data_IF_635508978894
#
_entry.id   IF_635508978894
#
_cell.length_a   1.000
_cell.length_b   1.000
_cell.length_c   1.000
_cell.angle_alpha   90.00
_cell.angle_beta   90.00
_cell.angle_gamma   90.00
#
_symmetry.space_group_name_H-M   'P 1'
#
loop_
_entity.id
_entity.type
_entity.pdbx_description
1 polymer ?
#
# COMPACT_ATOMS: atom_id res chain seq x y z
N UNK A 1 40.89 -23.86 20.26
CA UNK A 1 39.63 -24.83 20.16
C UNK A 1 38.61 -23.26 19.58
N UNK A 2 37.54 -23.84 18.56
CA UNK A 2 36.56 -23.00 18.69
C UNK A 2 35.55 -23.18 19.42
N UNK A 3 35.09 -21.87 20.06
CA UNK A 3 33.91 -21.74 20.66
C UNK A 3 32.79 -20.62 19.66
N UNK A 4 31.29 -21.21 20.55
CA UNK A 4 29.85 -20.54 20.15
C UNK A 4 29.41 -20.56 20.83
N UNK A 5 28.54 -19.50 21.53
CA UNK A 5 27.73 -19.47 22.05
C UNK A 5 26.03 -19.38 21.82
N UNK A 6 25.35 -20.13 21.90
CA UNK A 6 23.86 -20.03 21.53
C UNK A 6 22.72 -19.86 22.73
N UNK A 7 21.76 -19.28 22.56
CA UNK A 7 20.88 -18.66 23.51
C UNK A 7 19.88 -19.08 23.22
N UNK A 8 18.61 -20.24 23.71
CA UNK A 8 17.42 -20.73 23.53
C UNK A 8 16.13 -20.18 24.51
N UNK A 9 15.30 -19.73 24.23
CA UNK A 9 14.45 -19.27 25.43
C UNK A 9 12.80 -20.26 25.08
N UNK A 10 11.81 -20.21 26.10
CA UNK A 10 10.56 -20.98 25.72
C UNK A 10 10.82 -22.38 25.73
N UNK A 11 11.82 -23.11 26.37
CA UNK A 11 11.58 -24.45 26.41
C UNK A 11 10.32 -25.12 26.97
N UNK A 12 9.55 -25.94 26.37
CA UNK A 12 7.76 -26.66 26.21
C UNK A 12 8.71 -28.23 26.62
N UNK A 13 8.55 -28.66 27.75
CA UNK A 13 8.45 -29.88 27.69
C UNK A 13 7.78 -30.87 26.22
N UNK A 14 8.51 -31.56 25.92
CA UNK A 14 7.96 -32.62 24.48
C UNK A 14 7.81 -31.47 23.18
N UNK A 15 8.22 -30.33 23.54
CA UNK A 15 7.97 -29.17 22.05
C UNK A 15 8.79 -29.46 21.35
N UNK A 16 8.99 -28.27 20.14
CA UNK A 16 10.16 -28.12 19.04
C UNK A 16 11.58 -27.79 19.65
N UNK A 17 11.41 -26.85 21.14
CA UNK A 17 12.45 -26.05 21.88
C UNK A 17 13.09 -27.60 22.61
N UNK A 18 12.20 -28.19 23.03
CA UNK A 18 13.20 -29.38 23.93
C UNK A 18 13.54 -30.44 22.74
N UNK A 19 12.90 -30.74 21.72
CA UNK A 19 13.78 -31.35 20.41
C UNK A 19 15.73 -30.92 20.17
N UNK A 20 15.19 -28.99 19.74
CA UNK A 20 16.37 -28.66 19.77
C UNK A 20 17.30 -28.39 20.82
N UNK A 21 16.91 -28.66 22.13
CA UNK A 21 17.94 -28.73 23.32
C UNK A 21 18.35 -29.80 23.05
N UNK A 22 17.87 -31.26 22.84
CA UNK A 22 18.17 -32.44 22.81
C UNK A 22 19.04 -32.63 21.82
N UNK A 23 18.90 -32.32 20.67
CA UNK A 23 19.76 -32.15 19.72
C UNK A 23 21.04 -31.11 20.01
N UNK A 24 21.09 -30.11 20.84
CA UNK A 24 22.44 -29.44 21.04
C UNK A 24 23.08 -30.03 21.82
N UNK A 25 22.46 -30.63 22.67
CA UNK A 25 22.94 -31.55 23.90
C UNK A 25 23.91 -32.92 23.02
N UNK A 26 23.22 -33.25 21.80
CA UNK A 26 24.17 -34.20 21.13
C UNK A 26 25.42 -33.81 20.48
N UNK A 27 25.38 -32.63 20.42
CA UNK A 27 26.59 -32.06 20.05
C UNK A 27 27.81 -32.08 21.01
N UNK A 28 29.09 -31.84 20.94
CA UNK A 28 30.03 -31.32 21.81
C UNK A 28 29.52 -29.72 22.59
N UNK A 29 28.51 -29.85 23.86
CA UNK A 29 28.48 -28.63 23.98
C UNK A 29 28.18 -28.43 25.54
N UNK A 30 28.50 -27.54 26.17
CA UNK A 30 28.06 -27.27 27.75
C UNK A 30 26.78 -26.07 27.90
N UNK A 31 25.95 -26.65 28.68
CA UNK A 31 24.90 -26.28 28.78
C UNK A 31 24.25 -25.58 29.77
N UNK A 32 23.62 -24.36 30.22
CA UNK A 32 23.61 -23.47 31.29
C UNK A 32 22.00 -23.08 31.29
N UNK A 33 21.14 -23.43 32.21
CA UNK A 33 19.97 -22.53 32.72
C UNK A 33 19.98 -21.66 33.00
N UNK A 34 19.41 -20.50 32.73
CA UNK A 34 19.09 -19.00 33.94
C UNK A 34 18.08 -18.18 33.24
N UNK A 35 17.06 -17.89 34.06
CA UNK A 35 16.06 -16.57 33.53
C UNK A 35 15.51 -17.24 32.67
N UNK A 36 14.96 -18.79 32.75
CA UNK A 36 14.25 -19.66 31.26
C UNK A 36 14.61 -19.39 30.40
N UNK A 37 15.89 -19.03 30.00
CA UNK A 37 16.51 -19.45 28.97
C UNK A 37 18.08 -20.52 28.87
N UNK A 38 18.05 -21.32 27.71
CA UNK A 38 19.25 -22.52 27.78
C UNK A 38 20.25 -21.81 27.34
N UNK A 39 21.49 -21.79 27.40
CA UNK A 39 22.56 -21.46 27.00
C UNK A 39 23.37 -22.67 26.78
N UNK A 40 24.19 -22.49 25.33
CA UNK A 40 24.65 -23.72 24.96
C UNK A 40 25.95 -23.44 25.02
N UNK A 41 27.09 -23.58 25.09
CA UNK A 41 28.70 -23.67 24.84
C UNK A 41 29.04 -24.33 23.53
N UNK A 42 28.79 -24.13 22.46
CA UNK A 42 29.52 -24.83 21.37
C UNK A 42 31.09 -25.14 21.69
N UNK A 43 31.29 -26.09 21.49
CA UNK A 43 32.98 -26.85 21.58
C UNK A 43 33.11 -27.04 19.78
N UNK A 44 34.32 -26.95 19.42
CA UNK A 44 34.62 -27.32 18.16
C UNK A 44 34.11 -27.35 16.67
N UNK A 45 34.87 -27.15 15.44
CA UNK A 45 34.69 -26.50 14.00
C UNK A 45 33.40 -27.23 13.91
N UNK A 46 32.77 -28.86 14.25
CA UNK A 46 32.11 -29.58 14.03
C UNK A 46 30.84 -28.96 14.01
N UNK A 47 30.46 -28.85 15.84
CA UNK A 47 29.63 -28.29 16.42
C UNK A 47 28.99 -27.07 16.04
N UNK A 48 30.35 -26.04 16.03
CA UNK A 48 30.36 -24.59 15.63
C UNK A 48 29.39 -24.57 14.11
N UNK A 49 29.91 -25.37 13.08
CA UNK A 49 29.17 -25.33 11.77
C UNK A 49 27.65 -25.75 11.91
N UNK A 50 27.50 -26.78 12.55
CA UNK A 50 26.16 -27.63 12.92
C UNK A 50 25.12 -26.37 13.42
N UNK A 51 25.58 -25.44 13.86
CA UNK A 51 24.48 -24.55 14.38
C UNK A 51 23.88 -24.11 13.79
N UNK A 52 23.77 -23.62 12.57
CA UNK A 52 22.89 -22.94 11.66
C UNK A 52 22.12 -24.29 10.75
N UNK A 53 21.66 -25.01 11.57
CA UNK A 53 21.08 -26.22 10.87
C UNK A 53 19.36 -26.07 10.38
N UNK A 54 18.88 -26.60 9.52
CA UNK A 54 17.91 -26.49 8.85
C UNK A 54 16.21 -26.86 9.47
N UNK A 55 16.59 -27.46 10.86
CA UNK A 55 15.65 -27.75 12.20
C UNK A 55 14.71 -26.56 12.83
N UNK A 56 15.84 -25.64 12.38
CA UNK A 56 15.34 -24.55 13.16
C UNK A 56 13.75 -23.84 12.41
N UNK A 57 13.60 -24.10 10.82
CA UNK A 57 12.40 -23.81 10.20
C UNK A 57 11.02 -23.56 10.60
N UNK A 58 10.77 -25.06 11.33
CA UNK A 58 9.36 -25.32 11.66
C UNK A 58 8.94 -25.07 12.88
N UNK A 59 10.19 -24.81 14.08
CA UNK A 59 9.77 -25.16 14.91
C UNK A 59 9.21 -23.61 15.71
N UNK A 60 9.44 -22.72 15.42
CA UNK A 60 8.70 -21.64 15.69
C UNK A 60 9.12 -20.71 16.93
N UNK A 61 10.75 -21.17 17.43
CA UNK A 61 12.16 -21.05 18.26
C UNK A 61 12.89 -20.14 17.47
N UNK A 62 13.06 -19.12 18.49
CA UNK A 62 14.00 -17.90 17.98
C UNK A 62 15.39 -18.63 19.03
N UNK A 63 16.75 -18.31 17.92
CA UNK A 63 17.47 -19.01 18.62
C UNK A 63 18.98 -17.72 18.41
N UNK A 64 19.41 -17.19 19.20
CA UNK A 64 20.69 -15.99 19.08
C UNK A 64 21.63 -17.16 18.95
N UNK A 65 22.72 -16.41 18.33
CA UNK A 65 24.52 -17.16 18.50
C UNK A 65 25.12 -15.93 18.12
N UNK A 66 26.62 -16.03 18.77
CA UNK A 66 27.33 -15.23 19.08
C UNK A 66 28.19 -15.33 17.46
N UNK A 67 29.64 -14.73 17.24
CA UNK A 67 30.31 -14.74 16.75
C UNK A 67 31.21 -16.09 16.93
N UNK A 68 31.77 -16.47 15.98
CA UNK A 68 32.82 -17.72 16.11
C UNK A 68 34.51 -17.19 17.30
N UNK A 69 34.62 -18.19 18.25
CA UNK A 69 36.10 -17.59 19.26
C UNK A 69 36.21 -18.30 19.22
N UNK A 70 38.18 -18.32 19.29
CA UNK A 70 39.46 -19.09 19.33
C UNK A 70 39.82 -19.19 20.35
N UNK A 71 39.97 -17.98 21.63
CA UNK A 71 40.15 -18.41 22.61
C UNK A 71 38.94 -18.77 24.03
N UNK A 72 39.56 -19.13 24.96
CA UNK A 72 38.83 -19.60 26.17
C UNK A 72 38.34 -18.59 27.12
N UNK A 73 39.39 -17.28 26.91
CA UNK A 73 39.10 -15.95 27.78
C UNK A 73 37.63 -15.02 27.07
N UNK A 74 37.47 -15.82 25.27
CA UNK A 74 36.45 -15.18 25.00
C UNK A 74 35.18 -15.31 25.20
N UNK A 75 34.66 -16.50 26.11
CA UNK A 75 33.81 -16.52 25.86
C UNK A 75 32.69 -16.22 26.84
N UNK A 76 33.20 -15.71 28.18
CA UNK A 76 32.25 -14.02 28.57
C UNK A 76 31.88 -13.50 27.31
N UNK A 77 32.66 -12.86 26.98
CA UNK A 77 31.93 -11.37 25.51
C UNK A 77 30.89 -12.39 24.26
N UNK A 78 31.26 -13.72 24.24
CA UNK A 78 30.33 -14.92 23.37
C UNK A 78 29.18 -14.69 23.98
N UNK A 79 28.68 -14.98 25.06
CA UNK A 79 27.54 -15.47 25.91
C UNK A 79 27.06 -13.71 26.00
N UNK A 80 27.59 -12.92 26.51
CA UNK A 80 26.96 -11.65 26.28
C UNK A 80 26.27 -11.28 24.83
N UNK A 81 26.80 -11.53 23.61
CA UNK A 81 26.83 -11.11 22.37
C UNK A 81 25.55 -12.14 22.29
N UNK A 82 25.27 -13.55 22.28
CA UNK A 82 24.56 -14.13 22.27
C UNK A 82 22.71 -14.02 22.36
N UNK A 83 23.65 -13.43 24.20
CA UNK A 83 22.02 -12.87 25.11
C UNK A 83 21.78 -11.73 24.52
N UNK A 84 22.89 -10.35 23.88
CA UNK A 84 22.47 -8.97 23.52
C UNK A 84 21.58 -9.61 21.71
N UNK A 85 21.72 -10.38 20.91
CA UNK A 85 20.75 -11.07 19.88
C UNK A 85 19.63 -11.43 20.06
N UNK A 86 19.25 -11.67 21.05
CA UNK A 86 18.48 -12.62 21.88
C UNK A 86 17.45 -11.32 22.50
N UNK A 87 18.18 -10.25 23.05
CA UNK A 87 16.79 -9.41 23.62
C UNK A 87 16.97 -8.35 22.54
N UNK A 88 17.53 -7.94 21.38
CA UNK A 88 16.86 -7.47 20.13
C UNK A 88 16.07 -8.24 19.18
N UNK A 89 16.06 -9.48 19.21
CA UNK A 89 15.22 -10.39 18.30
C UNK A 89 14.15 -9.51 17.25
N UNK A 90 13.92 -8.94 18.46
CA UNK A 90 12.45 -8.16 17.35
C UNK A 90 12.82 -7.26 16.23
N UNK A 91 13.70 -6.49 17.03
CA UNK A 91 14.28 -5.69 15.69
C UNK A 91 15.13 -6.01 14.69
N UNK A 92 15.75 -7.14 15.05
CA UNK A 92 16.70 -7.85 13.53
C UNK A 92 16.55 -8.90 12.94
N UNK A 93 15.76 -10.13 13.96
CA UNK A 93 15.14 -10.72 13.27
C UNK A 93 14.69 -10.96 11.80
N UNK A 94 14.96 -11.64 10.91
CA UNK A 94 14.43 -11.42 9.26
C UNK A 94 13.15 -12.99 8.71
N UNK A 95 13.11 -13.60 9.76
CA UNK A 95 13.07 -14.74 9.46
C UNK A 95 11.98 -14.91 10.83
N UNK A 96 11.59 -14.23 11.82
CA UNK A 96 11.44 -14.66 13.29
C UNK A 96 12.29 -15.78 14.14
N UNK A 97 13.25 -16.73 13.62
CA UNK A 97 13.84 -17.72 14.06
C UNK A 97 15.31 -17.38 14.74
N UNK A 98 16.01 -16.51 13.88
CA UNK A 98 17.43 -16.80 14.19
C UNK A 98 17.82 -15.40 14.17
N UNK A 99 18.86 -15.16 15.05
CA UNK A 99 20.38 -13.75 14.39
C UNK A 99 21.41 -14.30 15.11
N UNK A 100 22.06 -13.84 14.07
CA UNK A 100 23.63 -14.01 14.50
C UNK A 100 23.97 -12.27 14.69
N UNK A 101 24.39 -12.25 16.09
CA UNK A 101 24.64 -11.21 16.81
C UNK A 101 25.57 -10.41 15.98
N UNK A 102 26.60 -10.64 15.18
CA UNK A 102 27.40 -9.92 14.39
C UNK A 102 26.73 -8.94 13.45
N UNK A 103 25.44 -8.91 13.22
CA UNK A 103 24.85 -8.41 11.99
C UNK A 103 23.87 -7.16 13.06
N UNK A 104 24.01 -7.03 14.30
CA UNK A 104 23.49 -6.16 14.74
C UNK A 104 24.43 -4.98 14.77
N UNK A 105 23.69 -3.78 13.89
CA UNK A 105 25.00 -2.57 14.14
C UNK A 105 24.86 -1.77 15.99
N UNK A 106 25.90 -1.23 15.74
CA UNK A 106 25.95 -0.50 16.96
C UNK A 106 24.96 0.95 16.71
N UNK A 107 24.93 1.10 18.00
CA UNK A 107 23.70 2.12 18.44
C UNK A 107 24.57 3.37 18.01
N UNK A 108 23.13 4.14 17.08
CA UNK A 108 23.65 5.09 16.42
C UNK A 108 23.07 6.08 16.87
N UNK A 109 23.74 7.21 17.97
CA UNK A 109 22.77 8.85 18.34
C UNK A 109 22.49 9.68 17.38
N UNK A 110 22.68 9.09 16.03
CA UNK A 110 21.95 10.75 15.28
C UNK A 110 20.82 9.93 14.66
N UNK A 111 19.75 9.85 15.67
CA UNK A 111 18.16 9.67 14.93
C UNK A 111 17.78 10.92 14.42
N UNK A 112 17.59 11.16 12.90
CA UNK A 112 17.04 11.81 12.55
C UNK A 112 16.15 12.67 12.53
N UNK A 113 15.73 14.17 13.23
CA UNK A 113 14.57 14.54 13.86
C UNK A 113 13.35 14.25 12.83
N UNK A 114 12.72 13.90 14.10
CA UNK A 114 11.32 13.46 13.93
C UNK A 114 10.61 12.02 13.46
N UNK A 115 11.73 11.24 13.44
CA UNK A 115 11.22 9.58 13.16
C UNK A 115 10.63 9.12 14.61
N UNK A 116 10.33 9.83 15.38
CA UNK A 116 9.99 9.23 16.79
C UNK A 116 8.24 9.85 16.95
N UNK A 117 7.50 10.74 16.09
CA UNK A 117 6.32 10.82 16.31
C UNK A 117 5.86 10.61 15.58
N UNK A 118 4.29 9.45 16.16
CA UNK A 118 3.51 8.72 15.65
C UNK A 118 2.47 9.98 14.05
N UNK A 119 2.60 11.31 14.57
CA UNK A 119 1.72 12.43 13.77
C UNK A 119 2.67 12.77 12.59
N UNK A 120 4.24 12.71 12.59
CA UNK A 120 4.67 12.79 11.61
C UNK A 120 4.38 11.58 10.80
N UNK A 121 4.81 10.75 10.92
CA UNK A 121 4.63 8.87 10.50
C UNK A 121 3.40 8.92 9.90
N UNK A 122 2.44 9.52 10.41
CA UNK A 122 1.12 9.54 9.77
C UNK A 122 1.08 10.39 8.42
N UNK A 123 0.63 11.98 9.14
CA UNK A 123 1.41 12.66 7.83
C UNK A 123 1.73 12.08 6.65
N UNK A 124 2.86 11.98 6.82
CA UNK A 124 3.92 11.33 5.51
C UNK A 124 3.05 10.50 4.81
N UNK A 125 2.72 9.56 5.34
CA UNK A 125 2.19 7.66 4.69
C UNK A 125 0.80 8.61 4.29
N UNK A 126 0.00 9.53 4.89
CA UNK A 126 -1.93 10.16 4.03
C UNK A 126 -0.91 10.99 3.06
N UNK A 127 0.32 11.56 2.78
CA UNK A 127 0.50 12.36 1.80
C UNK A 127 1.14 11.38 0.47
N UNK A 128 1.12 10.24 0.92
CA UNK A 128 1.43 9.19 -0.01
C UNK A 128 0.24 8.62 -0.47
N UNK A 129 -0.38 8.23 0.19
CA UNK A 129 -1.74 7.61 0.08
C UNK A 129 -2.71 8.70 -0.78
N UNK A 130 -2.74 10.34 -0.27
CA UNK A 130 -3.41 11.23 -1.21
C UNK A 130 -2.72 11.30 -2.45
N UNK A 131 -1.79 11.08 -2.55
CA UNK A 131 -1.09 11.61 -4.42
C UNK A 131 -0.68 10.45 -4.48
N UNK A 132 -1.06 9.18 -4.66
CA UNK A 132 -0.88 7.66 -5.39
C UNK A 132 0.64 7.24 -5.16
N UNK A 133 1.08 7.73 -4.24
CA UNK A 133 2.83 7.02 -4.55
C UNK A 133 3.15 6.04 -3.46
N UNK A 134 2.69 4.94 -3.95
CA UNK A 134 2.83 3.41 -3.38
C UNK A 134 4.51 3.71 -2.79
N UNK A 135 5.03 3.70 -3.95
CA UNK A 135 6.46 3.41 -4.19
C UNK A 135 7.32 3.81 -2.63
N UNK A 136 6.94 5.40 -2.82
CA UNK A 136 7.49 6.11 -1.55
C UNK A 136 6.68 5.95 -0.30
N UNK A 137 5.66 5.36 0.07
CA UNK A 137 5.26 4.47 1.03
C UNK A 137 5.86 3.22 1.44
N UNK A 138 5.99 2.25 0.20
CA UNK A 138 6.98 1.66 0.78
C UNK A 138 8.21 1.26 1.39
N UNK A 139 9.05 2.83 0.40
CA UNK A 139 10.27 3.49 0.49
C UNK A 139 10.67 4.15 2.16
N UNK A 140 9.64 4.17 2.47
CA UNK A 140 9.78 5.44 3.83
C UNK A 140 9.01 4.12 5.12
N UNK A 141 8.52 3.49 4.75
CA UNK A 141 8.04 2.48 5.83
C UNK A 141 9.62 1.37 6.11
N UNK A 142 10.28 1.30 4.70
CA UNK A 142 11.60 0.48 5.47
C UNK A 142 12.42 1.49 5.70
N UNK A 143 12.67 2.77 5.55
CA UNK A 143 13.49 3.54 6.39
C UNK A 143 13.44 4.03 7.68
N UNK A 144 12.00 3.66 7.59
CA UNK A 144 11.51 3.80 9.37
C UNK A 144 12.12 2.68 9.87
N UNK A 145 11.96 1.51 9.24
CA UNK A 145 12.28 0.62 10.36
C UNK A 145 14.37 0.42 10.65
N UNK A 146 14.56 0.87 9.56
CA UNK A 146 16.17 0.67 9.73
C UNK A 146 16.51 1.99 10.87
N UNK A 147 15.80 2.77 10.96
CA UNK A 147 16.13 4.44 11.86
C UNK A 147 15.27 3.45 13.24
N UNK A 148 14.37 2.62 13.44
CA UNK A 148 13.80 2.13 14.67
C UNK A 148 14.97 1.01 14.93
N UNK A 149 15.82 0.10 14.17
CA UNK A 149 16.45 -0.53 14.21
C UNK A 149 17.75 0.07 15.04
N UNK A 150 18.53 1.20 14.21
CA UNK A 150 19.64 1.77 14.97
C UNK A 150 19.32 2.92 16.06
N UNK A 151 18.26 2.78 16.17
CA UNK A 151 18.15 3.91 17.59
C UNK A 151 17.62 2.56 19.29
N UNK A 152 17.49 1.06 18.57
CA UNK A 152 17.26 -0.01 19.22
C UNK A 152 16.11 0.36 20.26
N UNK A 153 15.12 0.76 19.57
CA UNK A 153 13.81 0.93 19.78
C UNK A 153 12.98 -0.16 20.52
N UNK A 154 12.88 -0.30 22.08
CA UNK A 154 12.02 -1.53 22.89
C UNK A 154 11.01 -1.99 22.44
N UNK A 155 10.37 -2.83 22.53
CA UNK A 155 9.41 -3.51 21.27
C UNK A 155 8.00 -3.08 21.93
N UNK A 156 7.46 -2.18 23.10
CA UNK A 156 6.51 -1.26 23.69
C UNK A 156 6.54 0.17 23.02
N UNK A 157 7.51 0.38 23.16
CA UNK A 157 7.66 1.44 21.89
C UNK A 157 7.22 1.71 20.45
N UNK A 158 7.94 0.39 19.97
CA UNK A 158 7.99 0.49 18.14
C UNK A 158 6.19 -0.03 18.21
N UNK A 159 5.78 -0.81 18.73
CA UNK A 159 3.88 -1.17 19.23
C UNK A 159 3.26 0.28 19.13
N UNK A 160 3.45 0.95 20.31
CA UNK A 160 2.86 2.00 19.97
C UNK A 160 3.10 3.28 18.97
N UNK A 161 3.71 3.16 18.82
CA UNK A 161 4.68 4.33 17.91
C UNK A 161 3.71 3.94 16.03
N UNK A 162 3.66 3.03 15.96
CA UNK A 162 2.58 1.79 14.60
C UNK A 162 1.58 1.89 15.23
N UNK A 163 0.34 1.56 16.28
CA UNK A 163 -0.47 1.89 16.68
C UNK A 163 -0.92 3.13 16.60
N UNK A 164 -0.03 3.99 16.89
CA UNK A 164 -0.83 5.35 17.21
C UNK A 164 -0.88 5.97 15.95
N UNK A 165 0.07 5.69 14.89
CA UNK A 165 0.61 6.43 13.32
C UNK A 165 -0.50 5.50 12.38
N UNK A 166 -1.41 4.48 12.76
CA UNK A 166 -2.63 3.89 11.96
C UNK A 166 -3.41 4.75 12.44
N UNK A 167 -3.74 4.39 14.10
CA UNK A 167 -4.91 5.32 14.00
C UNK A 167 -5.10 6.90 13.48
N UNK A 168 -4.32 7.41 13.50
CA UNK A 168 -4.31 8.89 12.72
C UNK A 168 -4.47 8.72 11.49
N UNK A 169 -3.94 8.04 10.67
CA UNK A 169 -3.83 7.20 9.49
C UNK A 169 -5.40 7.51 9.12
N UNK A 170 -6.29 6.15 9.91
CA UNK A 170 -7.34 5.71 9.76
C UNK A 170 -8.57 7.14 9.82
N UNK A 171 -8.29 7.76 11.12
CA UNK A 171 -8.92 9.25 11.10
C UNK A 171 -8.97 9.81 9.92
N UNK A 172 -7.49 10.09 9.36
CA UNK A 172 -7.80 10.70 8.34
C UNK A 172 -8.42 10.25 6.81
N UNK A 173 -8.20 9.13 6.72
CA UNK A 173 -9.04 8.44 5.78
C UNK A 173 -10.60 8.80 5.69
N UNK A 174 -10.94 8.21 7.18
CA UNK A 174 -12.26 8.81 7.19
C UNK A 174 -12.94 9.77 7.33
N UNK A 175 -12.34 10.95 7.40
CA UNK A 175 -12.66 12.26 7.84
C UNK A 175 -12.71 12.82 6.26
N UNK A 176 -11.83 12.55 5.17
CA UNK A 176 -11.81 12.72 3.45
C UNK A 176 -11.51 12.01 2.45
N UNK A 177 -12.05 11.13 2.81
CA UNK A 177 -11.94 9.17 2.16
C UNK A 177 -13.25 8.96 2.85
N UNK A 178 -14.77 9.13 3.29
CA UNK A 178 -15.02 8.16 3.88
C UNK A 178 -15.85 6.99 2.85
N UNK A 179 -16.15 7.09 1.31
CA UNK A 179 -16.26 5.80 0.54
C UNK A 179 -15.31 4.81 0.83
N UNK A 180 -14.33 5.66 0.68
CA UNK A 180 -12.81 4.64 0.64
C UNK A 180 -12.78 3.95 2.01
N UNK A 181 -12.94 4.74 3.57
CA UNK A 181 -12.93 4.36 4.66
C UNK A 181 -13.92 3.07 5.25
N UNK A 182 -15.21 2.95 4.23
CA UNK A 182 -15.83 1.46 4.55
C UNK A 182 -15.46 0.73 4.03
N UNK A 183 -14.58 0.38 2.77
CA UNK A 183 -13.79 -0.58 2.12
C UNK A 183 -12.64 -1.28 2.45
N UNK A 184 -12.22 -0.36 3.61
CA UNK A 184 -11.06 -0.75 4.20
C UNK A 184 -11.38 -1.63 5.45
N UNK A 185 -10.14 -2.06 5.97
CA UNK A 185 -10.07 -3.20 6.81
C UNK A 185 -10.26 -2.16 8.22
N UNK A 186 -11.14 -2.44 9.38
CA UNK A 186 -11.42 -1.48 10.47
C UNK A 186 -10.05 -1.64 11.45
N UNK A 187 -9.64 -0.32 12.35
CA UNK A 187 -8.34 -0.25 12.67
C UNK A 187 -7.92 -1.55 14.03
N UNK A 188 -9.40 -1.66 14.47
CA UNK A 188 -9.01 -2.57 15.55
C UNK A 188 -8.69 -4.13 14.66
N UNK A 189 -8.85 -4.72 13.81
CA UNK A 189 -8.28 -5.64 13.16
C UNK A 189 -6.84 -5.67 12.67
N UNK A 190 -6.32 -4.51 12.36
CA UNK A 190 -5.19 -3.80 11.66
C UNK A 190 -4.21 -3.79 13.15
N UNK A 191 -4.80 -3.02 14.17
CA UNK A 191 -4.31 -2.91 15.72
C UNK A 191 -3.96 -4.53 16.46
N UNK A 192 -4.66 -5.23 15.64
CA UNK A 192 -4.31 -6.90 16.37
C UNK A 192 -3.38 -7.69 15.48
N UNK A 193 -3.37 -7.35 13.90
CA UNK A 193 -2.37 -7.62 13.28
C UNK A 193 -0.96 -7.68 13.59
N UNK A 194 -0.80 -5.97 14.24
CA UNK A 194 0.59 -5.65 14.46
C UNK A 194 1.02 -6.12 15.64
N UNK A 195 -0.34 -6.15 16.41
CA UNK A 195 0.32 -6.97 18.05
C UNK A 195 0.82 -8.04 18.00
N UNK A 196 0.00 -9.20 16.68
CA UNK A 196 0.42 -10.48 16.33
C UNK A 196 1.97 -10.26 15.84
N UNK A 197 2.51 -10.15 15.42
CA UNK A 197 3.78 -9.57 14.44
C UNK A 197 4.74 -10.61 15.28
N UNK A 198 5.72 -10.94 15.26
CA UNK A 198 6.71 -11.81 16.05
C UNK A 198 8.25 -10.46 15.69
N UNK A 199 8.26 -9.95 14.71
CA UNK A 199 9.16 -8.84 13.97
C UNK A 199 8.70 -8.04 13.82
N UNK A 200 9.89 -6.62 13.89
CA UNK A 200 9.36 -5.36 13.39
C UNK A 200 9.55 -5.85 11.91
N UNK A 201 9.99 -6.13 11.13
CA UNK A 201 10.37 -6.80 9.50
C UNK A 201 8.36 -7.14 9.21
N UNK A 202 8.26 -7.96 10.09
CA UNK A 202 6.74 -8.55 9.88
C UNK A 202 5.64 -7.78 10.04
N UNK A 203 5.84 -6.36 10.91
CA UNK A 203 5.29 -4.76 11.21
C UNK A 203 4.89 -4.70 9.58
N UNK A 204 6.22 -4.10 9.58
CA UNK A 204 6.89 -3.01 8.35
C UNK A 204 5.66 -3.79 7.03
N UNK A 205 6.07 -5.02 6.47
CA UNK A 205 5.89 -5.98 5.59
C UNK A 205 3.84 -5.89 5.38
N UNK A 206 3.28 -5.83 6.67
CA UNK A 206 2.14 -5.94 6.90
C UNK A 206 1.31 -4.62 6.64
N UNK A 207 2.35 -3.53 6.93
CA UNK A 207 1.44 -2.06 7.09
C UNK A 207 2.11 -1.79 5.27
N UNK A 208 2.92 -2.44 4.55
CA UNK A 208 3.41 -1.79 3.59
C UNK A 208 2.30 -2.47 2.03
N UNK A 209 1.59 -3.91 2.74
CA UNK A 209 0.91 -4.37 1.50
C UNK A 209 -0.61 -3.54 2.19
N UNK A 210 -0.80 -3.41 3.56
CA UNK A 210 -2.24 -2.63 3.74
C UNK A 210 -2.28 -1.38 3.75
N UNK A 211 -1.25 -0.14 3.62
CA UNK A 211 -1.09 0.83 2.88
C UNK A 211 -1.43 1.21 1.26
N UNK A 212 -0.64 -0.24 0.84
CA UNK A 212 -0.33 -0.13 -0.83
C UNK A 212 -2.39 -0.72 -1.23
N UNK A 213 -2.75 -0.77 -0.35
CA UNK A 213 -4.11 -1.36 -0.23
C UNK A 213 -5.01 -0.70 -0.15
N UNK A 214 -4.56 0.44 1.10
CA UNK A 214 -5.51 2.02 0.84
C UNK A 214 -5.20 3.06 -0.07
N UNK A 215 -4.26 2.63 -0.22
CA UNK A 215 -3.88 4.15 -1.44
C UNK A 215 -4.66 3.25 -3.38
N UNK A 216 -4.90 2.05 -3.25
CA UNK A 216 -5.73 1.90 -4.44
C UNK A 216 -6.97 1.87 -4.29
N UNK A 217 -7.72 2.01 -3.00
CA UNK A 217 -8.94 1.89 -2.63
C UNK A 217 -9.29 3.72 -2.85
N UNK A 218 -8.41 4.34 -1.99
CA UNK A 218 -8.64 5.81 -2.37
C UNK A 218 -8.44 6.54 -3.64
N UNK A 219 -8.08 5.59 -4.46
CA UNK A 219 -7.21 6.39 -5.90
C UNK A 219 -9.00 5.62 -6.86
N UNK A 220 -9.45 3.98 -6.12
CA UNK A 220 -10.69 4.11 -7.07
C UNK A 220 -12.00 5.06 -6.80
N UNK A 221 -11.84 4.99 -5.50
CA UNK A 221 -13.34 6.03 -5.40
C UNK A 221 -12.91 7.41 -6.06
N UNK A 222 -11.73 8.04 -5.88
CA UNK A 222 -11.72 9.34 -6.37
C UNK A 222 -11.73 9.28 -7.94
N UNK A 223 -11.12 8.39 -8.63
CA UNK A 223 -11.66 7.93 -10.15
C UNK A 223 -13.00 8.14 -10.28
N UNK A 224 -13.32 7.27 -9.67
CA UNK A 224 -15.49 6.87 -9.89
C UNK A 224 -15.97 8.38 -9.65
N UNK A 225 -15.62 9.29 -8.65
CA UNK A 225 -16.19 10.29 -8.44
C UNK A 225 -15.92 11.62 -9.37
N UNK A 226 -14.64 11.28 -9.80
CA UNK A 226 -14.50 12.55 -11.00
C UNK A 226 -14.68 12.64 -12.18
N UNK A 227 -15.02 11.27 -12.23
CA UNK A 227 -15.58 10.68 -14.20
C UNK A 227 -17.13 11.50 -13.94
N UNK A 228 -17.67 11.23 -12.46
CA UNK A 228 -18.92 11.26 -12.40
C UNK A 228 -19.17 12.49 -12.53
N UNK A 229 -18.28 13.48 -11.71
CA UNK A 229 -18.85 15.36 -11.79
C UNK A 229 -18.03 15.37 -13.26
N UNK A 230 -17.03 14.93 -13.61
CA UNK A 230 -17.00 15.15 -15.68
C UNK A 230 -18.41 15.13 -16.47
N UNK A 231 -19.20 14.27 -16.25
CA UNK A 231 -19.97 13.07 -16.80
C UNK A 231 -21.07 14.66 -16.59
N UNK A 232 -21.40 14.55 -15.65
CA UNK A 232 -22.10 15.81 -15.17
C UNK A 232 -22.08 17.13 -15.79
N UNK A 233 -20.73 17.61 -15.82
CA UNK A 233 -20.32 19.01 -15.95
C UNK A 233 -20.10 18.85 -17.44
N UNK A 234 -19.90 17.83 -18.08
CA UNK A 234 -20.33 18.50 -19.48
C UNK A 234 -21.84 18.01 -19.97
N UNK A 235 -22.43 17.48 -19.37
CA UNK A 235 -24.29 17.00 -19.85
C UNK A 235 -24.38 18.63 -19.04
N UNK A 236 -24.11 19.49 -18.66
CA UNK A 236 -24.51 20.93 -18.27
C UNK A 236 -23.87 21.86 -18.82
N UNK A 237 -22.57 21.90 -19.75
CA UNK A 237 -21.76 22.50 -20.43
C UNK A 237 -21.77 21.90 -21.95
N UNK A 238 -22.16 21.37 -22.46
CA UNK A 238 -21.66 20.67 -23.88
C UNK A 238 -21.84 21.66 -24.76
N UNK A 239 -22.17 22.94 -24.77
CA UNK A 239 -22.56 24.17 -25.97
C UNK A 239 -21.45 24.84 -26.00
N UNK A 240 -20.20 24.81 -24.80
CA UNK A 240 -19.39 25.71 -24.65
C UNK A 240 -17.94 24.37 -25.09
N UNK A 241 -17.00 25.67 -25.98
CA UNK A 241 -15.61 24.53 -26.25
C UNK A 241 -14.72 24.17 -25.15
N UNK A 242 -15.57 22.89 -24.97
CA UNK A 242 -14.77 22.14 -23.55
C UNK A 242 -13.33 21.57 -24.09
N UNK A 243 -12.68 21.29 -23.03
CA UNK A 243 -11.41 20.78 -23.49
C UNK A 243 -10.63 20.38 -22.25
N UNK A 244 -10.57 18.73 -22.21
CA UNK A 244 -10.17 18.01 -21.24
C UNK A 244 -9.11 18.32 -20.47
N UNK A 245 -7.80 18.90 -21.17
CA UNK A 245 -6.54 20.14 -20.07
C UNK A 245 -7.21 20.89 -19.28
N UNK A 246 -8.24 21.54 -19.82
CA UNK A 246 -8.78 22.72 -19.19
C UNK A 246 -9.81 22.46 -17.78
N UNK A 247 -10.22 21.16 -17.88
CA UNK A 247 -11.42 21.02 -16.78
C UNK A 247 -10.20 20.15 -16.33
N UNK A 248 -8.73 19.18 -16.51
CA UNK A 248 -7.73 19.18 -15.53
C UNK A 248 -7.36 19.77 -14.48
N UNK A 249 -7.32 21.43 -14.82
CA UNK A 249 -6.56 21.80 -14.27
C UNK A 249 -7.85 22.56 -13.22
N UNK A 250 -9.01 22.96 -13.49
CA UNK A 250 -9.74 23.14 -12.77
C UNK A 250 -10.59 22.02 -11.44
N UNK A 251 -10.03 20.63 -12.21
CA UNK A 251 -9.85 19.51 -10.91
C UNK A 251 -9.30 19.06 -10.08
N UNK A 252 -7.74 19.74 -10.58
CA UNK A 252 -6.13 20.03 -9.97
C UNK A 252 -5.98 18.12 -10.49
N UNK A 253 -6.04 17.79 -11.50
CA UNK A 253 -5.23 16.74 -12.42
C UNK A 253 -4.48 16.76 -13.69
N UNK A 254 -3.55 16.34 -13.72
CA UNK A 254 -3.10 16.47 -14.97
C UNK A 254 -3.70 15.34 -16.33
N UNK A 255 -3.90 16.61 -17.08
CA UNK A 255 -4.88 16.66 -18.62
C UNK A 255 -4.30 15.02 -19.02
N UNK A 256 -3.38 14.66 -19.61
CA UNK A 256 -3.22 13.33 -20.04
C UNK A 256 -3.30 11.95 -18.81
N UNK A 257 -3.24 12.02 -18.08
CA UNK A 257 -3.95 11.49 -16.74
C UNK A 257 -5.38 11.23 -16.73
N UNK A 258 -5.81 12.50 -16.89
CA UNK A 258 -7.92 12.62 -16.73
C UNK A 258 -8.33 11.89 -18.32
N UNK A 259 -7.59 12.16 -19.12
CA UNK A 259 -7.97 11.94 -20.61
C UNK A 259 -8.18 10.30 -20.53
N UNK A 260 -7.02 9.58 -19.84
CA UNK A 260 -6.21 8.41 -19.89
C UNK A 260 -7.64 7.13 -19.22
N UNK A 261 -7.92 7.82 -17.69
CA UNK A 261 -8.91 7.69 -16.91
C UNK A 261 -10.20 7.82 -17.37
N UNK A 262 -10.12 9.08 -18.14
CA UNK A 262 -11.90 9.35 -18.84
C UNK A 262 -12.46 8.10 -19.83
N UNK A 263 -11.14 7.72 -20.66
CA UNK A 263 -11.00 6.84 -21.82
C UNK A 263 -11.60 4.89 -21.03
N UNK A 264 -10.75 5.01 -19.75
CA UNK A 264 -10.72 3.74 -19.14
C UNK A 264 -12.25 3.93 -18.34
N UNK A 265 -12.42 4.50 -17.36
CA UNK A 265 -13.73 4.25 -17.09
C UNK A 265 -15.51 4.63 -18.12
N UNK A 266 -15.10 5.68 -19.11
CA UNK A 266 -16.24 5.27 -19.79
C UNK A 266 -16.46 4.92 -21.23
N UNK A 267 -15.01 4.15 -21.37
CA UNK A 267 -15.01 3.32 -23.01
C UNK A 267 -14.63 4.19 -24.39
N UNK A 268 -14.75 4.95 -23.85
CA UNK A 268 -14.56 6.49 -25.00
C UNK A 268 -13.69 7.45 -24.42
N UNK A 269 -13.04 8.68 -25.91
CA UNK A 269 -11.96 9.34 -25.30
C UNK A 269 -13.14 10.37 -25.12
N UNK A 270 -13.11 11.27 -24.66
CA UNK A 270 -13.47 12.65 -23.77
C UNK A 270 -14.00 13.68 -25.02
N UNK A 271 -13.83 14.04 -26.67
CA UNK A 271 -14.04 14.06 -27.80
C UNK A 271 -15.24 13.55 -27.95
N UNK A 272 -14.76 11.94 -27.91
CA UNK A 272 -16.23 10.94 -28.69
C UNK A 272 -17.27 11.64 -27.60
N UNK A 273 -17.45 11.03 -26.32
CA UNK A 273 -18.41 11.16 -25.00
C UNK A 273 -18.84 13.05 -25.40
N UNK A 274 -18.24 13.68 -25.90
CA UNK A 274 -19.10 15.22 -26.01
C UNK A 274 -19.95 14.89 -27.35
N UNK A 275 -18.96 14.79 -27.86
CA UNK A 275 -19.67 14.50 -29.48
C UNK A 275 -21.26 13.88 -29.24
N UNK A 276 -21.16 12.80 -28.79
CA UNK A 276 -21.92 11.87 -28.33
C UNK A 276 -23.46 12.54 -27.60
N UNK A 277 -23.16 13.25 -26.02
CA UNK A 277 -23.84 14.40 -25.61
C UNK A 277 -24.43 15.23 -26.68
N UNK A 278 -23.40 16.10 -27.49
CA UNK A 278 -24.32 17.05 -28.42
C UNK A 278 -25.43 16.06 -29.39
N UNK A 279 -24.92 15.44 -29.72
CA UNK A 279 -25.25 14.95 -30.97
C UNK A 279 -27.68 14.28 -30.07
N UNK A 280 -27.40 13.72 -29.34
CA UNK A 280 -28.06 13.12 -28.41
C UNK A 280 -29.20 14.67 -28.22
N UNK A 281 -28.29 15.66 -27.98
CA UNK A 281 -29.27 16.96 -27.73
C UNK A 281 -30.34 17.63 -29.26
N UNK A 282 -29.04 17.49 -29.98
CA UNK A 282 -29.36 17.89 -31.24
C UNK A 282 -30.25 16.83 -31.90
N UNK A 283 -30.92 15.60 -31.39
CA UNK A 283 -32.20 15.10 -31.89
C UNK A 283 -33.46 15.34 -31.52
N UNK A 284 -33.27 15.60 -29.90
CA UNK A 284 -34.40 16.33 -29.44
C UNK A 284 -34.74 17.77 -30.02
N UNK A 285 -33.40 18.85 -30.30
CA UNK A 285 -33.56 20.03 -30.98
C UNK A 285 -34.51 19.75 -32.30
N UNK A 286 -33.85 18.55 -33.19
CA UNK A 286 -34.56 17.88 -34.13
C UNK A 286 -36.12 17.85 -34.24
N UNK A 287 -36.55 17.56 -33.72
CA UNK A 287 -38.19 17.26 -33.15
C UNK A 287 -38.83 18.45 -33.74
N UNK A 288 -38.19 19.83 -33.14
CA UNK A 288 -39.09 20.50 -33.44
C UNK A 288 -38.77 21.54 -34.70
N UNK A 289 -39.35 23.06 -34.88
CA UNK A 289 -38.88 23.47 -36.20
C UNK A 289 -37.87 23.89 -36.83
N UNK A 290 -36.93 24.14 -35.70
CA UNK A 290 -35.51 24.92 -35.34
C UNK A 290 -34.83 24.38 -36.89
N UNK A 291 -34.30 25.34 -37.43
CA UNK A 291 -33.12 25.42 -38.66
C UNK A 291 -32.29 24.66 -38.33
N UNK A 292 -31.57 23.63 -39.42
CA UNK A 292 -30.45 22.73 -38.79
C UNK A 292 -29.20 23.38 -38.47
N UNK A 293 -29.12 24.50 -39.08
CA UNK A 293 -27.85 25.15 -38.80
C UNK A 293 -27.98 25.85 -37.42
N UNK A 294 -28.99 26.07 -36.47
CA UNK A 294 -29.12 27.07 -35.28
C UNK A 294 -29.26 25.47 -34.60
N UNK A 295 -29.75 24.29 -34.92
CA UNK A 295 -29.49 23.39 -33.73
C UNK A 295 -27.86 22.53 -33.71
N UNK A 296 -26.91 23.51 -34.89
CA UNK A 296 -25.36 22.80 -35.23
C UNK A 296 -25.09 23.62 -33.52
N UNK A 297 -25.27 25.10 -33.95
CA UNK A 297 -24.94 26.02 -32.71
C UNK A 297 -25.53 26.19 -31.61
N UNK A 298 -26.50 25.52 -31.13
CA UNK A 298 -27.03 25.69 -29.74
C UNK A 298 -26.40 24.33 -29.08
N UNK A 299 -25.95 23.16 -30.17
CA UNK A 299 -25.54 22.20 -29.53
C UNK A 299 -23.99 22.26 -29.73
N UNK A 300 -23.48 23.91 -29.70
CA UNK A 300 -21.93 23.71 -29.29
C UNK A 300 -21.01 23.35 -30.79
N UNK A 301 -21.24 22.78 -31.66
CA UNK A 301 -20.77 22.52 -33.15
C UNK A 301 -20.12 24.19 -33.59
N UNK A 302 -19.36 23.92 -33.58
CA UNK A 302 -18.43 25.56 -34.53
C UNK A 302 -18.73 25.28 -36.42
N UNK A 303 -19.11 24.14 -37.09
CA UNK A 303 -19.53 24.44 -38.01
C UNK A 303 -20.56 23.34 -38.51
N UNK A 304 -21.51 23.45 -39.18
CA UNK A 304 -22.92 22.82 -40.03
C UNK A 304 -22.07 21.64 -40.91
N UNK A 305 -21.20 21.63 -41.65
CA UNK A 305 -20.77 20.88 -41.84
C UNK A 305 -20.06 19.56 -41.16
N UNK A 306 -19.23 19.94 -40.06
CA UNK A 306 -19.06 18.96 -38.70
C UNK A 306 -19.79 18.49 -38.02
N UNK A 307 -21.34 19.06 -37.96
CA UNK A 307 -22.33 18.62 -36.76
C UNK A 307 -22.80 17.79 -37.92
N UNK A 308 -22.69 18.00 -39.29
CA UNK A 308 -23.40 16.63 -40.30
C UNK A 308 -22.90 15.77 -40.26
N UNK A 309 -21.64 15.77 -40.45
CA UNK A 309 -20.56 14.29 -40.51
C UNK A 309 -20.83 13.33 -39.08
N UNK A 310 -20.68 14.39 -38.18
CA UNK A 310 -20.44 13.66 -37.00
C UNK A 310 -21.73 13.11 -36.44
N UNK A 311 -22.97 13.72 -36.85
CA UNK A 311 -24.25 13.44 -36.66
C UNK A 311 -24.79 11.90 -37.78
N UNK A 312 -24.09 11.59 -38.75
CA UNK A 312 -24.38 10.92 -40.17
C UNK A 312 -23.50 9.50 -39.20
N UNK A 313 -22.28 9.98 -38.42
CA UNK A 313 -21.57 9.18 -37.90
C UNK A 313 -22.19 7.87 -36.64
N UNK A 314 -22.78 8.89 -35.73
CA UNK A 314 -23.48 8.29 -34.71
C UNK A 314 -24.85 7.75 -34.89
N UNK A 315 -25.73 8.37 -35.43
CA UNK A 315 -26.73 8.10 -36.31
C UNK A 315 -27.44 7.62 -37.17
N UNK A 316 -26.33 7.54 -38.30
CA UNK A 316 -26.41 6.58 -39.89
C UNK A 316 -26.84 7.79 -40.56
N UNK A 317 -27.82 8.61 -40.67
CA UNK A 317 -28.56 9.42 -41.28
C UNK A 317 -28.20 10.36 -41.36
N UNK A 318 -28.40 11.56 -42.16
CA UNK A 318 -28.33 12.86 -41.85
C UNK A 318 -29.09 13.83 -41.32
N UNK A 319 -28.93 15.13 -40.80
CA UNK A 319 -30.28 15.68 -39.75
C UNK A 319 -31.25 15.47 -40.72
N UNK A 320 -31.16 15.88 -41.75
CA UNK A 320 -32.27 16.07 -42.85
C UNK A 320 -32.95 15.26 -42.92
N UNK A 321 -32.21 14.26 -43.34
CA UNK A 321 -32.95 12.49 -43.41
C UNK A 321 -33.86 11.92 -42.02
N UNK A 322 -33.47 12.30 -40.75
CA UNK A 322 -33.75 12.17 -39.61
C UNK A 322 -35.03 13.27 -38.91
N UNK A 323 -34.81 14.07 -39.22
CA UNK A 323 -35.88 14.84 -39.31
C UNK A 323 -37.30 15.24 -39.87
N UNK A 324 -37.10 14.68 -41.24
CA UNK A 324 -38.26 14.46 -42.24
C UNK A 324 -39.01 12.61 -41.64
N UNK A 325 -38.16 11.73 -41.17
CA UNK A 325 -38.48 10.52 -40.99
C UNK A 325 -39.11 10.51 -39.55
N UNK A 326 -39.23 11.60 -38.51
CA UNK A 326 -39.65 11.93 -37.31
C UNK A 326 -40.75 12.84 -37.62
N UNK A 327 -40.71 13.42 -38.46
CA UNK A 327 -41.90 14.23 -38.48
C UNK A 327 -43.29 13.19 -39.72
N UNK A 328 -42.67 12.36 -39.89
CA UNK A 328 -43.48 11.14 -40.87
C UNK A 328 -44.10 10.13 -40.00
N UNK A 329 -42.79 10.25 -38.84
CA UNK A 329 -43.84 9.09 -37.55
C UNK A 329 -44.64 9.36 -36.79
N UNK A 330 -44.73 11.30 -36.79
CA UNK A 330 -45.75 11.96 -35.76
C UNK A 330 -47.05 12.22 -36.32
N UNK A 331 -46.84 11.86 -37.89
CA UNK A 331 -48.26 12.28 -38.71
C UNK A 331 -48.56 11.20 -38.59
N UNK A 332 -48.28 9.94 -38.68
CA UNK A 332 -49.12 8.75 -38.85
C UNK A 332 -49.87 8.27 -37.85
N UNK A 333 -49.45 8.76 -36.46
CA UNK A 333 -49.81 8.34 -35.22
C UNK A 333 -51.19 9.66 -34.63
N UNK A 334 -51.48 10.02 -35.73
CA UNK A 334 -52.69 11.24 -35.62
C UNK A 334 -54.13 10.56 -36.39
N UNK A 335 -53.95 9.87 -36.76
CA UNK A 335 -55.27 9.21 -37.30
C UNK A 335 -55.82 8.09 -36.56
#
# INVERSE_FOLDING_TARGET
TLFRSVVIKDRKPDGPGDMLCKWLQTLNSVSVSEGGCEYYLLLGREAVSQAAHPLLSDSGIFLSYSRMGFDAAEIPQLTAQAREGYEHRFLFSTDGLSIQCRLIPEPSAKAGEGFGDPLVIADKLYNFISSDQTAKAAEFLKHLELSIQRQRLNYDTVIRLFINSYMQIDMLIKEHYPEAANRVTGANLVIYAICKCRTLREIVNFLTEHITGIIRMVHEVRSDNIIEKLCGYIGKNYRQPLKIETLAEVFGYNGSYLGKLFKQETGESFHSYLDRVRIEKAKKLLETDARIYSVASECGFQSNEYFSNKFKKYVGVSPQAYRKARAEEQGSGRQ
#
